data_IF_186275008208
#
_entry.id   IF_186275008208
#
_cell.length_a   1.000
_cell.length_b   1.000
_cell.length_c   1.000
_cell.angle_alpha   90.00
_cell.angle_beta   90.00
_cell.angle_gamma   90.00
#
_symmetry.space_group_name_H-M   'P 1'
#
loop_
_entity.id
_entity.type
_entity.pdbx_description
1 polymer ?
#
# COMPACT_ATOMS: atom_id res chain seq x y z
N UNK A 1 12.78 4.79 0.00
CA UNK A 1 11.24 4.96 0.46
C UNK A 1 10.75 3.73 0.99
N UNK A 2 10.56 2.46 0.65
CA UNK A 2 10.71 1.31 1.81
C UNK A 2 11.47 1.35 2.64
N UNK A 3 12.15 1.63 2.94
CA UNK A 3 13.46 1.70 4.00
C UNK A 3 12.68 2.65 5.66
N UNK A 4 11.57 3.53 5.00
CA UNK A 4 11.15 4.46 6.53
C UNK A 4 9.92 3.58 6.78
N UNK A 5 9.49 2.34 5.95
CA UNK A 5 8.22 1.50 6.17
C UNK A 5 8.11 0.90 7.28
N UNK A 6 7.34 0.70 7.98
CA UNK A 6 7.45 -0.06 9.87
C UNK A 6 5.78 -1.13 9.85
N UNK A 7 6.16 -1.97 10.23
CA UNK A 7 4.92 -2.66 10.67
C UNK A 7 4.90 -2.05 11.61
N UNK A 8 3.46 -2.82 12.54
CA UNK A 8 2.69 -2.45 13.74
C UNK A 8 3.39 -2.36 14.85
N UNK A 9 4.53 -3.21 14.98
CA UNK A 9 5.45 -3.42 16.34
C UNK A 9 6.51 -2.09 15.76
N UNK A 10 6.28 -1.13 14.98
CA UNK A 10 7.33 -0.50 14.64
C UNK A 10 8.67 -0.67 14.28
N UNK A 11 9.13 -2.25 14.09
CA UNK A 11 10.07 -2.52 13.03
C UNK A 11 10.12 -2.80 11.10
N UNK A 12 10.94 -2.27 10.45
CA UNK A 12 11.22 -2.95 9.45
C UNK A 12 10.15 -4.18 8.62
N UNK A 13 9.42 -3.26 7.48
CA UNK A 13 8.40 -4.24 6.73
C UNK A 13 9.51 -5.47 6.26
N UNK A 14 9.24 -6.55 6.33
CA UNK A 14 9.40 -7.70 6.26
C UNK A 14 10.13 -7.99 4.37
N UNK A 15 11.10 -8.81 3.97
CA UNK A 15 11.33 -9.12 2.73
C UNK A 15 10.61 -9.19 1.95
N UNK A 16 9.79 -10.29 2.67
CA UNK A 16 8.50 -11.18 1.70
C UNK A 16 7.58 -9.47 1.27
N UNK A 17 7.18 -9.03 1.98
CA UNK A 17 6.46 -7.62 1.68
C UNK A 17 7.01 -6.88 0.96
N UNK A 18 8.46 -6.05 1.11
CA UNK A 18 9.16 -6.14 -0.18
C UNK A 18 9.01 -6.19 -1.24
N UNK A 19 9.13 -7.79 -1.13
CA UNK A 19 8.81 -8.61 -2.93
C UNK A 19 7.51 -8.30 -3.34
N UNK A 20 6.37 -8.18 -2.76
CA UNK A 20 5.02 -7.74 -2.94
C UNK A 20 4.68 -6.79 -3.75
N UNK A 21 5.40 -5.79 -2.60
CA UNK A 21 5.43 -4.06 -3.31
C UNK A 21 5.94 -3.83 -4.73
N UNK A 22 7.50 -4.85 -4.41
CA UNK A 22 7.86 -4.76 -5.86
C UNK A 22 7.25 -5.66 -7.15
N UNK A 23 6.83 -6.39 -6.79
CA UNK A 23 6.13 -6.80 -7.92
C UNK A 23 4.74 -6.10 -8.48
N UNK A 24 4.34 -5.30 -7.60
CA UNK A 24 2.95 -4.41 -7.84
C UNK A 24 3.44 -3.36 -8.63
N UNK A 25 4.84 -2.97 -8.57
CA UNK A 25 5.47 -1.86 -9.30
C UNK A 25 5.96 -2.06 -10.82
N UNK A 26 5.98 -3.37 -11.14
CA UNK A 26 6.77 -3.79 -12.04
C UNK A 26 5.42 -4.19 -13.24
N UNK A 27 4.07 -4.85 -12.56
CA UNK A 27 2.95 -5.05 -13.19
C UNK A 27 1.86 -5.07 -11.83
N UNK A 28 0.79 -3.87 -11.86
CA UNK A 28 -0.11 -3.67 -11.45
C UNK A 28 -0.83 -4.00 -12.29
N UNK A 29 -1.56 -4.96 -11.07
CA UNK A 29 -3.15 -5.49 -11.22
C UNK A 29 -3.54 -5.63 -10.28
N UNK A 30 -5.15 -5.86 -10.39
CA UNK A 30 -6.29 -6.36 -9.31
C UNK A 30 -5.44 -7.43 -7.86
N UNK A 31 -4.50 -8.61 -8.91
CA UNK A 31 -4.28 -9.43 -7.54
C UNK A 31 -2.95 -8.93 -7.04
N UNK A 32 -1.70 -8.03 -7.65
CA UNK A 32 -0.71 -7.58 -7.25
C UNK A 32 -1.07 -6.56 -6.25
N UNK A 33 -2.21 -5.80 -5.96
CA UNK A 33 -2.55 -4.64 -5.72
C UNK A 33 -3.24 -5.76 -4.11
N UNK A 34 -4.11 -6.48 -4.03
CA UNK A 34 -4.97 -7.37 -3.35
C UNK A 34 -3.48 -7.89 -2.50
N UNK A 35 -2.82 -8.68 -2.96
CA UNK A 35 -1.63 -8.63 -2.20
C UNK A 35 -0.59 -7.60 -1.33
N UNK A 36 -1.05 -6.56 -1.58
CA UNK A 36 -0.11 -5.23 -0.94
C UNK A 36 -1.39 -4.23 -0.12
N UNK A 37 -1.89 -4.08 -0.39
CA UNK A 37 -3.37 -3.08 0.23
C UNK A 37 -3.55 -3.33 1.71
N UNK A 38 -3.19 -4.58 2.19
CA UNK A 38 -2.96 -4.58 3.80
C UNK A 38 -1.87 -4.32 4.46
N UNK A 39 -1.09 -4.46 3.86
CA UNK A 39 0.28 -4.17 4.13
C UNK A 39 0.38 -2.50 5.05
N UNK A 40 0.69 -3.00 6.45
CA UNK A 40 1.06 -1.75 7.51
C UNK A 40 2.48 -1.64 7.50
N UNK A 41 2.77 -0.35 6.88
CA UNK A 41 3.45 0.82 6.36
C UNK A 41 3.83 1.39 7.71
N UNK A 42 3.17 1.55 8.50
CA UNK A 42 3.40 2.90 9.76
C UNK A 42 3.00 2.36 11.08
N UNK A 43 3.97 2.61 12.14
CA UNK A 43 3.68 1.93 13.21
C UNK A 43 2.57 2.21 13.93
N UNK A 44 1.73 3.36 13.85
CA UNK A 44 0.55 3.28 14.23
C UNK A 44 -0.56 2.47 13.43
N UNK A 45 -0.49 1.43 12.70
CA UNK A 45 -1.32 0.28 12.01
C UNK A 45 -1.90 1.21 10.54
N UNK A 46 -1.28 2.42 9.69
CA UNK A 46 -1.21 2.64 8.44
C UNK A 46 -1.08 1.78 7.40
N UNK A 47 -1.94 0.92 6.70
CA UNK A 47 -1.78 0.44 5.38
C UNK A 47 -1.57 0.86 3.92
N UNK A 48 -1.10 0.22 3.03
CA UNK A 48 -0.89 0.76 1.89
C UNK A 48 -2.44 1.62 1.28
N UNK A 49 -3.37 0.45 1.12
CA UNK A 49 -4.48 1.14 1.18
C UNK A 49 -5.05 2.23 1.83
N UNK A 50 -4.90 2.52 3.31
CA UNK A 50 -5.34 3.84 3.59
C UNK A 50 -4.72 4.90 3.53
N UNK A 51 -3.49 4.89 3.01
CA UNK A 51 -2.51 5.87 2.78
C UNK A 51 -2.58 6.42 1.38
N UNK A 52 -3.31 5.54 0.77
CA UNK A 52 -3.57 5.85 -0.52
C UNK A 52 -4.88 6.28 -0.64
N UNK A 53 -5.68 6.30 0.39
CA UNK A 53 -7.28 6.57 0.25
C UNK A 53 -7.04 8.37 1.18
N UNK A 54 -5.44 8.30 1.77
CA UNK A 54 -5.29 9.78 1.85
C UNK A 54 -4.66 10.69 1.37
N UNK A 55 -4.36 10.16 -0.03
CA UNK A 55 -3.34 10.43 -0.74
C UNK A 55 -4.49 10.88 -1.86
N UNK A 56 -5.14 10.03 -2.18
CA UNK A 56 -6.35 10.39 -3.40
C UNK A 56 -7.98 10.37 -2.44
N UNK A 57 -8.87 11.25 -1.90
CA UNK A 57 -10.22 10.80 -1.56
C UNK A 57 -11.45 10.23 -2.36
N UNK A 58 -10.72 10.43 -3.92
CA UNK A 58 -11.59 9.40 -4.63
C UNK A 58 -11.61 7.74 -4.59
N UNK A 59 -10.27 7.72 -4.27
CA UNK A 59 -10.19 6.17 -4.18
C UNK A 59 -11.47 5.42 -3.61
N UNK A 60 -11.90 4.09 -4.49
CA UNK A 60 -12.91 3.77 -3.76
C UNK A 60 -12.49 3.24 -1.76
N UNK A 61 -13.34 3.96 -1.17
CA UNK A 61 -13.39 3.06 0.21
C UNK A 61 -14.00 1.58 0.15
N UNK A 62 -13.47 0.61 0.55
CA UNK A 62 -13.38 -0.81 0.06
C UNK A 62 -14.49 -1.37 1.04
N UNK A 63 -15.96 -0.95 1.27
CA UNK A 63 -17.55 -1.51 1.87
C UNK A 63 -17.49 -2.39 1.30
N UNK A 64 -17.46 -3.35 0.22
CA UNK A 64 -17.79 -4.45 0.13
C UNK A 64 -16.81 -5.28 -1.22
N UNK A 65 -16.59 -6.98 -0.63
CA UNK A 65 -16.39 -8.14 -1.37
C UNK A 65 -15.81 -7.76 -2.60
N UNK A 66 -14.01 -7.79 -2.49
CA UNK A 66 -13.38 -9.16 -3.41
C UNK A 66 -13.26 -8.75 -5.30
N UNK A 67 -14.00 -7.40 -5.03
CA UNK A 67 -13.29 -6.87 -6.04
C UNK A 67 -12.90 -5.32 -6.89
N UNK A 68 -11.47 -5.31 -6.51
CA UNK A 68 -11.02 -3.97 -7.28
C UNK A 68 -11.28 -3.56 -8.71
N UNK A 69 -12.59 -2.81 -8.52
CA UNK A 69 -12.65 -2.55 -10.13
C UNK A 69 -11.50 -1.60 -10.48
N UNK A 70 -10.83 -0.56 -9.79
CA UNK A 70 -10.11 0.09 -9.99
C UNK A 70 -8.88 -0.37 -8.86
N UNK A 71 -7.57 -0.08 -9.69
CA UNK A 71 -6.35 0.06 -8.26
C UNK A 71 -5.51 1.39 -8.66
N UNK A 72 -4.72 2.01 -7.75
CA UNK A 72 -3.85 2.87 -7.75
C UNK A 72 -2.67 3.12 -8.99
N UNK A 73 -2.16 3.68 -9.23
CA UNK A 73 -1.22 3.62 -10.31
C UNK A 73 0.17 3.51 -9.54
N UNK A 74 1.69 2.85 -9.55
CA UNK A 74 2.64 2.66 -8.92
C UNK A 74 3.08 4.17 -8.68
N UNK A 75 2.91 5.42 -9.38
CA UNK A 75 3.66 6.36 -8.60
C UNK A 75 2.13 6.79 -7.95
N UNK A 76 1.10 6.53 -7.74
CA UNK A 76 0.44 6.78 -6.49
C UNK A 76 0.55 6.28 -5.26
N UNK A 77 0.65 5.22 -4.82
CA UNK A 77 1.37 4.56 -4.43
C UNK A 77 2.93 5.05 -3.75
N UNK A 78 3.76 4.67 -4.72
CA UNK A 78 5.06 5.71 -4.81
C UNK A 78 4.50 6.97 -3.47
N UNK A 79 3.60 8.05 -3.69
CA UNK A 79 3.56 9.58 -3.31
C UNK A 79 2.73 9.29 -1.86
N UNK A 80 1.48 7.67 -1.61
CA UNK A 80 1.09 7.57 -0.29
C UNK A 80 1.81 7.38 0.55
N UNK A 81 2.95 6.29 -0.05
CA UNK A 81 3.72 5.87 1.16
C UNK A 81 4.52 7.06 1.48
N UNK A 82 5.28 7.57 1.40
CA UNK A 82 5.86 8.67 0.67
C UNK A 82 5.06 9.64 1.94
N UNK A 83 4.48 10.02 1.68
CA UNK A 83 3.17 10.82 2.70
C UNK A 83 3.00 10.73 4.18
N UNK A 84 2.90 9.44 4.14
CA UNK A 84 2.75 8.64 5.64
C UNK A 84 3.96 8.20 6.63
N UNK A 85 5.19 7.99 5.83
CA UNK A 85 6.26 7.23 5.84
C UNK A 85 7.60 8.35 6.34
N UNK A 86 7.69 9.72 5.79
CA UNK A 86 8.09 11.12 5.63
C UNK A 86 8.39 11.29 7.07
#
# INVERSE_FOLDING_TARGET
MLGSCRNIYNEPISSECRKKIGRFFAEPSPDTWDDIARIIIAGDGTTIWQAVCLYDPTFPDHTNGTSWNHIPTPFDVMQAIKKVTS
#
